data_IF_582443046264
#
_entry.id   IF_582443046264
#
_cell.length_a   1.000
_cell.length_b   1.000
_cell.length_c   1.000
_cell.angle_alpha   90.00
_cell.angle_beta   90.00
_cell.angle_gamma   90.00
#
_symmetry.space_group_name_H-M   'P 1'
#
loop_
_entity.id
_entity.type
_entity.pdbx_description
1 polymer ?
#
# COMPACT_ATOMS: atom_id res chain seq x y z
N UNK A 1 2.50 9.76 19.62
CA UNK A 1 2.90 8.59 18.74
C UNK A 1 2.30 8.87 17.47
N UNK A 2 3.15 9.00 15.95
CA UNK A 2 2.54 9.12 14.44
C UNK A 2 3.73 8.17 13.89
N UNK A 3 3.75 6.90 14.04
CA UNK A 3 4.87 5.85 13.09
C UNK A 3 4.03 5.03 12.20
N UNK A 4 2.95 4.71 12.09
CA UNK A 4 2.08 3.80 12.00
C UNK A 4 1.82 4.16 10.06
N UNK A 5 1.23 5.40 9.87
CA UNK A 5 1.09 5.95 8.89
C UNK A 5 2.65 5.86 7.99
N UNK A 6 3.46 6.36 7.60
CA UNK A 6 4.72 6.83 7.11
C UNK A 6 4.80 4.95 6.49
N UNK A 7 4.68 3.73 7.18
CA UNK A 7 4.41 2.43 6.32
C UNK A 7 4.16 1.99 5.52
N UNK A 8 2.94 2.82 5.39
CA UNK A 8 1.72 2.51 4.39
C UNK A 8 2.06 3.30 2.95
N UNK A 9 2.22 4.34 3.15
CA UNK A 9 2.40 5.58 2.39
C UNK A 9 3.98 4.93 1.16
N UNK A 10 5.13 4.26 2.08
CA UNK A 10 6.26 4.09 1.28
C UNK A 10 6.16 2.52 0.81
N UNK A 11 4.97 1.77 1.20
CA UNK A 11 4.70 0.82 0.53
C UNK A 11 3.76 1.14 -0.95
N UNK A 12 2.84 1.74 -0.39
CA UNK A 12 2.72 2.50 -1.93
C UNK A 12 3.16 2.89 -2.94
N UNK A 13 4.22 3.86 -2.72
CA UNK A 13 5.30 4.47 -2.81
C UNK A 13 5.78 3.36 -4.26
N UNK A 14 6.56 2.18 -3.50
CA UNK A 14 7.26 1.21 -3.74
C UNK A 14 6.74 0.37 -4.80
N UNK A 15 4.99 0.31 -4.83
CA UNK A 15 4.62 -0.62 -5.41
C UNK A 15 4.25 -0.16 -6.78
N UNK A 16 3.87 1.39 -6.86
CA UNK A 16 3.57 2.25 -8.04
C UNK A 16 4.93 2.44 -8.31
N UNK A 17 5.77 2.82 -8.19
CA UNK A 17 7.53 2.65 -8.73
C UNK A 17 7.96 1.03 -9.37
N UNK A 18 7.49 -0.35 -8.48
CA UNK A 18 7.63 -1.36 -9.22
C UNK A 18 6.95 -1.51 -10.41
N UNK A 19 5.55 -1.11 -9.99
CA UNK A 19 4.64 -1.47 -11.26
C UNK A 19 5.15 -0.90 -12.88
N UNK A 20 5.22 0.29 -13.03
CA UNK A 20 5.94 1.11 -13.31
C UNK A 20 7.15 0.50 -14.29
N UNK A 21 7.81 -0.08 -13.55
CA UNK A 21 9.47 -0.65 -13.95
C UNK A 21 9.05 -2.10 -14.50
N UNK A 22 8.14 -2.80 -13.77
CA UNK A 22 8.15 -4.20 -14.00
C UNK A 22 7.04 -4.07 -15.41
N UNK A 23 5.87 -3.28 -15.74
CA UNK A 23 4.81 -3.82 -16.28
C UNK A 23 4.78 -2.44 -17.54
N UNK A 24 5.03 -1.19 -17.05
CA UNK A 24 5.26 -0.07 -18.33
C UNK A 24 4.22 1.11 -17.69
N UNK A 25 3.29 0.64 -16.80
CA UNK A 25 1.80 1.83 -16.05
C UNK A 25 1.97 1.64 -14.81
N UNK A 26 1.59 2.98 -14.06
CA UNK A 26 1.38 2.55 -12.85
C UNK A 26 -0.03 1.69 -11.94
N UNK A 27 -0.03 1.06 -11.42
CA UNK A 27 -0.97 0.25 -10.94
C UNK A 27 -2.31 1.34 -10.21
N UNK A 28 -3.29 0.53 -10.51
CA UNK A 28 -4.73 1.11 -9.94
C UNK A 28 -4.53 0.94 -8.67
N UNK A 29 -5.97 1.87 -8.04
CA UNK A 29 -6.08 1.48 -6.92
C UNK A 29 -6.54 0.36 -6.29
N UNK A 30 -7.25 -0.25 -6.90
CA UNK A 30 -7.31 -1.53 -6.50
C UNK A 30 -6.63 -2.68 -6.20
N UNK A 31 -5.31 -2.23 -7.34
CA UNK A 31 -4.20 -3.33 -7.38
C UNK A 31 -3.13 -2.35 -5.96
N UNK A 32 -2.73 -1.65 -5.87
CA UNK A 32 -2.34 -1.04 -4.77
C UNK A 32 -3.21 -1.43 -3.36
N UNK A 33 -4.23 -1.64 -3.15
CA UNK A 33 -5.39 -2.17 -1.86
C UNK A 33 -4.65 -3.40 -2.14
N UNK A 34 -4.69 -4.21 -2.86
CA UNK A 34 -4.92 -5.52 -2.99
C UNK A 34 -3.11 -6.04 -2.70
N UNK A 35 -2.46 -5.76 -3.28
CA UNK A 35 -0.76 -5.83 -2.88
C UNK A 35 0.02 -4.81 -1.75
N UNK A 36 -0.68 -3.86 -1.52
CA UNK A 36 -0.32 -3.65 0.55
C UNK A 36 -0.69 -4.53 0.97
N UNK A 37 -1.92 -5.37 0.62
CA UNK A 37 -2.36 -6.40 1.42
C UNK A 37 -3.09 -6.09 3.27
N UNK A 38 -3.80 -4.93 3.00
CA UNK A 38 -4.62 -4.70 4.28
C UNK A 38 -5.20 -6.07 4.16
N UNK A 39 -4.56 -7.12 4.87
CA UNK A 39 -4.93 -8.08 5.23
C UNK A 39 -5.63 -8.69 6.84
N UNK A 40 -5.31 -7.81 7.93
CA UNK A 40 -5.84 -7.18 8.75
C UNK A 40 -6.50 -6.11 8.70
N UNK A 41 -7.97 -6.23 8.55
CA UNK A 41 -8.75 -5.91 9.25
C UNK A 41 -9.41 -5.47 10.34
N UNK A 42 -7.88 -5.96 11.37
CA UNK A 42 -7.85 -6.19 13.20
C UNK A 42 -7.29 -5.00 13.78
N UNK A 43 -7.29 -3.88 12.95
CA UNK A 43 -7.10 -2.60 14.23
C UNK A 43 -7.42 -1.46 13.06
N UNK A 44 -8.83 -1.77 12.49
CA UNK A 44 -9.82 -0.06 12.40
C UNK A 44 -10.50 -0.11 13.14
N UNK A 45 -11.21 -1.08 14.52
CA UNK A 45 -11.73 -0.67 15.45
C UNK A 45 -11.10 -1.06 16.54
N UNK A 46 -10.34 0.02 17.39
CA UNK A 46 -10.06 -0.82 18.40
C UNK A 46 -8.79 0.38 18.78
N UNK A 47 -8.48 1.25 19.62
CA UNK A 47 -7.39 1.82 20.00
C UNK A 47 -6.71 2.88 18.94
#
# INVERSE_FOLDING_TARGET
MAKVAKNKQMAVLNYIHKQVEDHGYPPTVREICSAVGLSSTSTVHGH
#
